data_IF_978930340696
#
_entry.id   IF_978930340696
#
_cell.length_a   1.000
_cell.length_b   1.000
_cell.length_c   1.000
_cell.angle_alpha   90.00
_cell.angle_beta   90.00
_cell.angle_gamma   90.00
#
_symmetry.space_group_name_H-M   'P 1'
#
loop_
_entity.id
_entity.type
_entity.pdbx_description
1 polymer ?
#
# COMPACT_ATOMS: atom_id res chain seq x y z
N UNK A 1 13.84 -58.17 -56.59
CA UNK A 1 14.65 -57.84 -58.06
C UNK A 1 15.17 -56.56 -57.73
N UNK A 2 16.38 -56.17 -57.99
CA UNK A 2 17.56 -56.96 -58.73
C UNK A 2 18.68 -56.35 -57.46
N UNK A 3 19.64 -57.37 -57.40
CA UNK A 3 21.27 -56.97 -57.03
C UNK A 3 21.85 -56.90 -57.52
N UNK A 4 23.10 -56.75 -57.71
CA UNK A 4 24.15 -57.09 -57.07
C UNK A 4 24.82 -56.46 -56.04
N UNK A 5 25.36 -57.63 -55.29
CA UNK A 5 26.76 -58.36 -55.15
C UNK A 5 28.33 -57.27 -55.31
N UNK A 6 29.40 -57.33 -54.32
CA UNK A 6 30.70 -57.71 -54.17
C UNK A 6 31.38 -57.19 -52.91
N UNK A 7 31.47 -57.78 -51.89
CA UNK A 7 32.40 -59.06 -52.28
C UNK A 7 33.73 -58.36 -52.42
N UNK A 8 34.69 -58.28 -51.08
CA UNK A 8 35.97 -58.70 -51.15
C UNK A 8 36.79 -58.25 -49.95
N UNK A 9 37.30 -58.38 -48.97
CA UNK A 9 38.81 -58.86 -48.23
C UNK A 9 39.02 -59.81 -47.11
N UNK A 10 38.83 -60.70 -47.23
CA UNK A 10 40.09 -61.79 -46.64
C UNK A 10 40.21 -61.15 -45.31
N UNK A 11 40.23 -62.17 -44.30
CA UNK A 11 41.09 -62.78 -43.44
C UNK A 11 42.22 -62.47 -43.14
N UNK A 12 42.71 -61.72 -41.83
CA UNK A 12 44.07 -62.77 -41.04
C UNK A 12 43.33 -62.79 -40.12
N UNK A 13 44.00 -64.55 -39.87
CA UNK A 13 44.20 -64.91 -38.18
C UNK A 13 44.95 -64.44 -36.61
N UNK A 14 44.32 -64.92 -36.20
CA UNK A 14 45.65 -64.68 -34.87
C UNK A 14 45.34 -64.34 -33.66
N UNK A 15 45.33 -65.50 -32.91
CA UNK A 15 45.65 -65.45 -31.35
C UNK A 15 44.89 -64.99 -30.06
N UNK A 16 44.39 -65.38 -29.45
CA UNK A 16 44.01 -65.86 -28.01
C UNK A 16 44.66 -64.59 -27.11
N UNK A 17 44.06 -63.72 -26.64
CA UNK A 17 44.25 -63.29 -24.97
C UNK A 17 43.18 -63.21 -24.50
N UNK A 18 42.54 -64.21 -23.31
CA UNK A 18 41.46 -63.67 -22.46
C UNK A 18 42.19 -62.43 -21.65
N UNK A 19 41.15 -61.50 -22.00
CA UNK A 19 41.63 -59.97 -20.88
C UNK A 19 39.58 -59.78 -20.29
N UNK A 20 39.17 -60.85 -19.17
CA UNK A 20 38.54 -60.24 -18.60
C UNK A 20 37.91 -59.05 -18.14
N UNK A 21 37.20 -57.93 -18.93
CA UNK A 21 37.16 -56.59 -17.71
C UNK A 21 35.87 -55.85 -18.33
N UNK A 22 35.25 -55.88 -17.25
CA UNK A 22 34.12 -54.91 -16.60
C UNK A 22 33.55 -53.86 -17.94
N UNK A 23 32.01 -54.24 -17.95
CA UNK A 23 31.37 -53.47 -18.44
C UNK A 23 31.02 -52.53 -17.95
N UNK A 24 30.87 -51.18 -18.78
CA UNK A 24 30.47 -50.13 -17.86
C UNK A 24 29.33 -49.27 -18.50
N UNK A 25 28.81 -49.25 -18.18
CA UNK A 25 27.05 -49.07 -19.03
C UNK A 25 27.25 -47.37 -18.51
N UNK A 26 27.62 -46.48 -19.89
CA UNK A 26 27.03 -45.77 -19.73
C UNK A 26 25.84 -45.16 -20.55
N UNK A 27 25.12 -44.72 -19.90
CA UNK A 27 23.95 -44.19 -20.94
C UNK A 27 22.59 -44.43 -20.62
N UNK A 28 21.79 -43.78 -19.25
CA UNK A 28 20.15 -43.13 -19.51
C UNK A 28 19.87 -42.51 -18.30
N UNK A 29 20.26 -41.73 -18.24
CA UNK A 29 19.47 -40.81 -17.38
C UNK A 29 19.68 -39.18 -17.55
N UNK A 30 18.48 -39.04 -18.59
CA UNK A 30 18.67 -37.54 -19.01
C UNK A 30 17.21 -36.75 -18.91
N UNK A 31 16.91 -35.58 -18.17
CA UNK A 31 15.64 -35.01 -17.69
C UNK A 31 14.72 -35.71 -16.76
N UNK A 32 14.45 -35.28 -15.58
CA UNK A 32 13.61 -34.26 -15.06
C UNK A 32 13.56 -33.72 -13.32
N UNK A 33 14.80 -33.35 -13.03
CA UNK A 33 14.59 -32.58 -12.13
C UNK A 33 15.34 -31.78 -12.32
N UNK A 34 14.80 -29.94 -12.36
CA UNK A 34 14.35 -29.64 -10.86
C UNK A 34 13.63 -28.25 -11.73
N UNK A 35 12.43 -28.46 -11.35
CA UNK A 35 11.58 -26.95 -10.94
C UNK A 35 12.00 -26.31 -9.62
N UNK A 36 12.99 -25.70 -9.37
CA UNK A 36 13.20 -24.51 -8.66
C UNK A 36 11.77 -24.08 -8.94
N UNK A 37 10.65 -23.95 -8.33
CA UNK A 37 10.00 -22.86 -7.65
C UNK A 37 10.64 -22.54 -7.14
N UNK A 38 11.15 -21.02 -7.45
CA UNK A 38 11.51 -19.89 -6.73
C UNK A 38 10.21 -18.97 -5.61
N UNK A 39 9.91 -19.80 -4.69
CA UNK A 39 9.23 -19.52 -3.79
C UNK A 39 10.17 -18.22 -3.48
N UNK A 40 9.27 -17.34 -3.70
CA UNK A 40 9.71 -15.19 -3.45
C UNK A 40 9.19 -15.91 -1.94
N UNK A 41 10.27 -15.82 -1.13
CA UNK A 41 10.26 -15.34 0.49
C UNK A 41 10.15 -14.00 0.77
N UNK A 42 9.38 -13.68 1.51
CA UNK A 42 9.02 -12.14 1.59
C UNK A 42 10.00 -12.03 1.83
N UNK A 43 11.44 -10.93 1.61
CA UNK A 43 12.69 -10.83 1.99
C UNK A 43 12.27 -8.92 2.78
N UNK A 44 13.12 -8.55 3.27
CA UNK A 44 13.16 -6.94 4.23
C UNK A 44 13.03 -6.11 2.78
N UNK A 45 12.17 -5.09 2.97
CA UNK A 45 11.40 -4.29 2.06
C UNK A 45 13.51 -3.29 1.33
N UNK A 46 13.44 -3.47 0.34
CA UNK A 46 14.31 -3.02 -0.50
C UNK A 46 14.40 -1.62 -0.71
N UNK A 47 15.38 -0.59 -0.92
CA UNK A 47 15.78 0.56 -1.31
C UNK A 47 15.20 0.21 -2.88
N UNK A 48 14.72 2.10 -3.15
CA UNK A 48 14.35 2.51 -4.28
C UNK A 48 15.73 2.14 -5.34
N UNK A 49 14.95 1.38 -6.78
CA UNK A 49 16.10 1.01 -7.39
C UNK A 49 16.42 2.53 -8.29
N UNK A 50 17.49 2.40 -8.68
CA UNK A 50 17.69 3.74 -9.53
C UNK A 50 16.50 3.83 -10.81
N UNK A 51 15.82 3.05 -11.82
CA UNK A 51 14.84 2.86 -12.45
C UNK A 51 13.50 3.80 -11.41
N UNK A 52 13.55 3.67 -10.23
CA UNK A 52 12.20 3.99 -9.84
C UNK A 52 12.27 5.43 -9.15
N UNK A 53 13.95 5.30 -9.27
CA UNK A 53 13.91 6.49 -8.61
C UNK A 53 13.94 8.16 -10.01
N UNK A 54 14.35 7.86 -11.06
CA UNK A 54 14.43 8.13 -12.12
C UNK A 54 12.53 8.37 -12.53
N UNK A 55 11.81 7.15 -12.53
CA UNK A 55 10.28 7.44 -12.61
C UNK A 55 9.95 8.64 -11.98
N UNK A 56 9.99 8.09 -10.60
CA UNK A 56 9.26 9.24 -9.66
C UNK A 56 10.00 10.57 -10.13
N UNK A 57 10.95 10.87 -10.31
CA UNK A 57 11.21 12.52 -11.05
C UNK A 57 11.12 12.85 -11.95
N UNK A 58 10.57 11.86 -12.35
CA UNK A 58 10.16 12.38 -14.00
C UNK A 58 8.78 11.97 -14.32
N UNK A 59 7.77 11.01 -13.70
CA UNK A 59 6.34 11.20 -13.78
C UNK A 59 5.82 12.48 -12.60
N UNK A 60 6.26 13.33 -12.08
CA UNK A 60 6.03 14.17 -11.57
C UNK A 60 6.72 16.01 -11.52
N UNK A 61 7.57 15.69 -12.76
CA UNK A 61 8.44 16.94 -13.40
C UNK A 61 7.70 17.90 -13.72
N UNK A 62 6.30 18.01 -14.52
CA UNK A 62 5.60 18.61 -14.99
C UNK A 62 4.39 19.19 -14.00
N UNK A 63 4.22 18.61 -12.99
CA UNK A 63 3.30 19.01 -11.34
C UNK A 63 3.56 20.42 -11.10
N UNK A 64 2.65 21.43 -11.03
CA UNK A 64 2.88 22.67 -10.34
C UNK A 64 2.91 22.79 -9.18
N UNK A 65 4.15 22.30 -8.53
CA UNK A 65 4.55 22.40 -7.05
C UNK A 65 4.68 23.41 -6.33
N UNK A 66 5.34 24.48 -6.96
CA UNK A 66 4.33 26.02 -6.54
C UNK A 66 3.68 26.31 -5.71
N UNK A 67 2.51 25.72 -6.46
CA UNK A 67 0.67 25.78 -5.94
C UNK A 67 0.49 24.89 -4.73
N UNK A 68 0.34 25.71 -3.51
CA UNK A 68 0.01 25.79 -2.22
C UNK A 68 -1.44 25.83 -1.96
N UNK A 69 -1.99 26.26 -2.85
CA UNK A 69 -3.48 26.52 -2.32
C UNK A 69 -4.15 25.30 -1.76
N UNK A 70 -3.93 24.10 -2.01
CA UNK A 70 -4.77 23.31 -0.76
C UNK A 70 -4.40 22.98 -0.01
N UNK A 71 -3.14 23.20 0.55
CA UNK A 71 -2.30 23.38 1.61
C UNK A 71 -3.08 23.93 2.72
N UNK A 72 -3.40 25.18 2.26
CA UNK A 72 -4.14 26.31 2.40
C UNK A 72 -5.54 26.15 2.80
N UNK A 73 -6.30 25.39 2.03
CA UNK A 73 -7.41 25.01 1.70
C UNK A 73 -7.75 23.78 2.94
N UNK A 74 -6.55 22.65 3.05
CA UNK A 74 -6.96 21.98 3.93
C UNK A 74 -6.87 21.99 5.27
N UNK A 75 -6.68 23.57 5.72
CA UNK A 75 -6.36 23.84 7.13
C UNK A 75 -7.28 25.38 7.42
N UNK A 76 -8.43 25.10 6.40
CA UNK A 76 -9.21 26.41 6.38
C UNK A 76 -10.19 26.31 7.77
N UNK A 77 -10.61 26.93 8.40
CA UNK A 77 -11.80 26.70 9.33
C UNK A 77 -11.34 25.53 10.65
N UNK A 78 -10.50 24.85 10.61
CA UNK A 78 -9.97 24.20 11.89
C UNK A 78 -10.35 25.16 12.80
N UNK A 79 -11.21 24.10 13.77
CA UNK A 79 -11.80 24.37 14.83
C UNK A 79 -10.91 23.41 16.24
N UNK A 80 -10.57 22.66 16.34
CA UNK A 80 -10.32 21.64 17.24
C UNK A 80 -9.11 20.51 16.49
N UNK A 81 -8.01 19.67 16.77
CA UNK A 81 -7.39 18.81 16.07
C UNK A 81 -8.02 17.31 17.37
N UNK A 82 -7.55 16.37 16.59
CA UNK A 82 -8.56 15.19 17.25
C UNK A 82 -7.60 14.60 18.35
N UNK A 83 -8.42 14.54 19.54
CA UNK A 83 -7.68 13.97 20.89
C UNK A 83 -6.96 12.86 20.21
N UNK A 84 -5.51 12.48 21.64
CA UNK A 84 -4.76 11.45 21.63
C UNK A 84 -4.15 11.16 20.76
N UNK A 85 -3.99 11.81 19.59
CA UNK A 85 -2.94 11.90 18.30
C UNK A 85 -4.10 10.91 17.33
N UNK A 86 -5.56 10.95 17.22
CA UNK A 86 -6.51 10.48 16.62
C UNK A 86 -6.35 9.33 16.35
N UNK A 87 -5.89 8.47 18.03
CA UNK A 87 -6.21 6.45 18.01
C UNK A 87 -7.38 6.97 18.67
N UNK A 88 -8.07 6.07 18.45
CA UNK A 88 -9.43 5.52 18.84
C UNK A 88 -9.65 3.80 19.05
N UNK A 89 -10.40 4.20 20.41
CA UNK A 89 -10.53 2.56 20.75
C UNK A 89 -11.69 1.79 20.64
N UNK A 90 -11.80 1.10 20.88
CA UNK A 90 -13.08 0.04 20.99
C UNK A 90 -13.50 -0.03 22.40
N UNK A 91 -14.67 -0.45 23.02
CA UNK A 91 -15.22 -0.59 24.79
C UNK A 91 -13.98 -1.75 25.11
N UNK A 92 -13.91 -2.48 24.57
CA UNK A 92 -12.42 -3.77 24.63
C UNK A 92 -11.12 -2.92 24.92
N UNK A 93 -10.94 -1.74 24.49
CA UNK A 93 -9.25 -1.18 24.28
C UNK A 93 -8.34 -1.87 23.13
N UNK A 94 -9.09 -2.15 21.77
CA UNK A 94 -8.77 -2.33 20.93
C UNK A 94 -9.24 -1.39 20.52
N UNK A 95 -7.59 -0.81 19.24
CA UNK A 95 -7.41 0.40 18.35
C UNK A 95 -8.18 -0.36 16.86
N UNK A 96 -9.26 1.01 16.51
CA UNK A 96 -10.16 0.84 15.67
C UNK A 96 -10.01 1.91 14.84
N UNK A 97 -9.09 2.67 14.90
CA UNK A 97 -8.38 4.17 14.03
C UNK A 97 -6.82 4.67 14.84
N UNK A 98 -6.07 4.62 13.98
CA UNK A 98 -4.80 5.43 14.83
C UNK A 98 -4.15 5.77 13.70
N UNK A 99 -4.07 7.39 13.45
CA UNK A 99 -3.67 8.49 12.49
C UNK A 99 -2.53 8.36 13.05
N UNK A 100 -2.26 8.43 14.40
CA UNK A 100 -0.80 8.36 14.49
C UNK A 100 0.82 7.43 13.78
N UNK A 101 0.05 6.69 13.55
CA UNK A 101 0.53 5.65 12.63
C UNK A 101 1.09 6.16 11.48
N UNK A 102 0.74 7.50 10.78
CA UNK A 102 0.99 8.29 9.78
C UNK A 102 1.76 9.66 9.92
N UNK A 103 0.97 9.87 10.96
CA UNK A 103 1.70 11.37 11.33
C UNK A 103 2.99 11.25 11.91
N UNK A 104 3.57 10.25 12.31
CA UNK A 104 4.57 9.45 13.04
C UNK A 104 5.72 10.35 11.96
N UNK A 105 5.28 9.48 10.46
CA UNK A 105 6.26 9.61 9.90
C UNK A 105 6.39 10.69 8.64
N UNK A 106 5.18 10.98 8.28
CA UNK A 106 4.34 11.99 7.22
C UNK A 106 4.50 13.39 8.01
N UNK A 107 5.04 13.81 7.48
CA UNK A 107 5.00 15.52 8.23
C UNK A 107 4.82 16.96 7.02
N UNK A 108 4.14 17.88 7.53
CA UNK A 108 4.14 18.95 6.21
C UNK A 108 5.03 19.26 5.82
N UNK A 109 5.51 19.88 4.84
CA UNK A 109 6.89 20.26 4.36
C UNK A 109 7.83 19.46 4.37
N UNK A 110 7.48 18.43 4.34
CA UNK A 110 8.59 16.81 4.46
C UNK A 110 8.96 16.49 2.81
N UNK A 111 10.10 16.17 2.50
CA UNK A 111 10.53 15.46 1.09
C UNK A 111 10.18 14.43 1.44
N UNK A 112 9.46 14.00 0.33
CA UNK A 112 9.50 12.39 -0.46
C UNK A 112 10.19 11.69 -0.46
N UNK A 113 10.42 10.31 0.55
CA UNK A 113 11.16 10.00 0.21
C UNK A 113 11.06 8.74 -0.99
N UNK A 114 12.54 8.40 -1.44
CA UNK A 114 12.80 8.27 -2.55
C UNK A 114 11.82 6.86 -2.99
N UNK A 115 11.61 5.72 -1.59
CA UNK A 115 10.39 4.93 -2.01
C UNK A 115 8.90 5.17 -2.31
N UNK A 116 8.38 6.26 -2.24
CA UNK A 116 6.98 7.10 -2.34
C UNK A 116 7.46 8.22 -3.65
N UNK A 117 6.13 8.14 -4.21
CA UNK A 117 5.93 9.40 -5.17
C UNK A 117 5.47 10.71 -5.23
N UNK A 118 6.14 11.38 -5.14
CA UNK A 118 6.42 12.93 -4.73
C UNK A 118 4.94 13.31 -4.66
N UNK A 119 3.90 13.00 -5.97
CA UNK A 119 2.51 13.57 -6.05
C UNK A 119 1.96 12.92 -4.73
N UNK A 120 2.01 11.59 -4.71
CA UNK A 120 1.42 11.21 -3.46
C UNK A 120 1.75 11.49 -2.58
N UNK A 121 2.58 11.56 -2.10
CA UNK A 121 3.72 12.29 -0.75
C UNK A 121 2.88 13.35 -0.33
N UNK A 122 2.61 14.55 -1.56
CA UNK A 122 1.83 15.56 -1.12
C UNK A 122 0.69 15.36 -0.70
N UNK A 123 -0.28 14.67 -1.32
CA UNK A 123 -1.64 14.52 -0.91
C UNK A 123 -1.74 13.42 0.40
N UNK A 124 -0.78 12.85 0.61
CA UNK A 124 -0.46 12.45 1.81
C UNK A 124 -0.48 13.15 3.28
N UNK A 125 0.52 14.36 2.94
CA UNK A 125 0.34 15.39 3.94
C UNK A 125 -0.89 16.22 4.15
N UNK A 126 -1.49 16.20 3.12
CA UNK A 126 -2.92 16.96 3.08
C UNK A 126 -3.94 16.27 3.58
N UNK A 127 -3.92 14.44 3.74
CA UNK A 127 -4.63 13.98 4.56
C UNK A 127 -4.16 13.94 5.99
N UNK A 128 -3.52 14.47 6.45
CA UNK A 128 -2.64 14.53 7.51
C UNK A 128 -3.43 15.39 8.67
N UNK A 129 -3.65 16.74 7.51
CA UNK A 129 -4.75 17.70 8.70
C UNK A 129 -6.02 17.32 9.16
N UNK A 130 -5.74 16.84 10.09
CA UNK A 130 -7.24 15.69 10.83
C UNK A 130 -7.52 16.73 12.18
N UNK A 131 -9.27 16.71 12.32
CA UNK A 131 -9.75 17.68 13.14
C UNK A 131 -11.28 17.71 12.86
N UNK A 132 -11.39 18.55 13.82
CA UNK A 132 -12.90 19.21 13.18
C UNK A 132 -12.92 20.48 12.39
N UNK A 133 -13.48 20.81 12.13
CA UNK A 133 -13.37 21.76 10.87
C UNK A 133 -15.31 22.40 10.97
N UNK A 134 -15.04 24.08 10.37
CA UNK A 134 -16.37 24.57 9.82
C UNK A 134 -15.91 24.70 8.63
N UNK A 135 -16.90 24.59 7.54
CA UNK A 135 -16.67 24.82 6.19
C UNK A 135 -17.52 26.16 5.80
N UNK A 136 -18.81 26.25 6.36
CA UNK A 136 -19.58 27.56 6.61
C UNK A 136 -19.90 28.18 7.80
N UNK A 137 -20.75 28.81 8.25
CA UNK A 137 -21.45 28.61 9.51
C UNK A 137 -22.54 27.84 9.40
N UNK A 138 -22.51 27.34 10.46
CA UNK A 138 -23.84 26.00 10.29
C UNK A 138 -23.37 24.75 9.91
N UNK A 139 -22.39 24.69 9.40
CA UNK A 139 -21.67 23.56 8.78
C UNK A 139 -20.32 22.55 8.81
N UNK A 140 -20.56 21.91 9.28
CA UNK A 140 -18.95 21.18 10.01
C UNK A 140 -18.41 20.10 9.41
N UNK A 141 -17.26 19.73 9.49
CA UNK A 141 -16.80 18.35 9.24
C UNK A 141 -15.92 17.76 9.96
N UNK A 142 -15.99 16.35 10.18
CA UNK A 142 -14.83 15.78 11.15
C UNK A 142 -14.29 14.93 10.39
N UNK A 143 -12.85 15.40 9.82
CA UNK A 143 -12.06 14.90 9.36
C UNK A 143 -10.85 14.20 9.79
N UNK A 144 -10.33 12.74 9.16
CA UNK A 144 -9.17 12.22 9.19
C UNK A 144 -9.47 11.28 10.74
N UNK A 145 -10.59 10.67 11.06
CA UNK A 145 -11.03 10.05 12.10
C UNK A 145 -11.79 8.73 11.29
N UNK A 146 -11.59 8.41 10.17
CA UNK A 146 -11.75 7.39 9.23
C UNK A 146 -11.71 7.69 7.80
N UNK A 147 -11.60 6.62 7.31
CA UNK A 147 -11.56 7.24 5.71
C UNK A 147 -12.25 8.33 4.92
N UNK A 148 -13.78 8.01 5.84
CA UNK A 148 -14.84 9.30 4.84
C UNK A 148 -14.58 10.15 5.78
N UNK A 149 -15.14 11.50 5.49
CA UNK A 149 -15.38 12.67 6.78
C UNK A 149 -16.90 12.43 7.19
N UNK A 150 -16.96 12.68 8.29
CA UNK A 150 -18.36 13.36 8.88
C UNK A 150 -19.07 14.51 8.76
N UNK A 151 -19.87 14.36 7.80
CA UNK A 151 -20.50 15.71 7.87
C UNK A 151 -21.91 16.29 8.73
N UNK A 152 -21.66 17.63 9.61
CA UNK A 152 -22.93 17.82 10.49
C UNK A 152 -23.19 18.93 10.22
N UNK A 153 -24.34 19.19 9.92
CA UNK A 153 -25.51 20.78 9.83
C UNK A 153 -26.02 21.13 10.71
N UNK A 154 -26.10 22.05 11.58
CA UNK A 154 -26.86 22.54 12.52
C UNK A 154 -28.53 23.18 12.16
N UNK A 155 -29.07 22.81 12.62
CA UNK A 155 -30.54 22.87 12.52
C UNK A 155 -31.41 23.70 13.55
N UNK A 156 -32.82 24.23 14.05
CA UNK A 156 -33.11 24.55 14.35
C UNK A 156 -33.21 23.86 15.62
N UNK A 157 -33.95 22.96 15.74
CA UNK A 157 -34.21 22.04 16.48
C UNK A 157 -33.08 21.00 16.63
N UNK A 158 -32.23 20.70 16.01
CA UNK A 158 -31.16 19.90 16.11
C UNK A 158 -30.19 19.74 15.16
N UNK A 159 -29.29 18.79 14.98
CA UNK A 159 -28.24 18.60 13.62
C UNK A 159 -29.07 17.24 12.96
N UNK A 160 -28.35 17.56 11.72
CA UNK A 160 -28.38 16.65 10.73
C UNK A 160 -27.34 16.24 10.71
N UNK A 161 -26.85 14.58 10.54
CA UNK A 161 -24.72 13.96 10.38
C UNK A 161 -25.97 13.49 8.94
N UNK A 162 -24.45 13.40 7.86
CA UNK A 162 -24.08 12.98 7.10
C UNK A 162 -22.94 11.86 6.71
N UNK A 163 -22.84 10.73 6.33
CA UNK A 163 -21.96 9.27 6.47
C UNK A 163 -21.20 9.52 7.71
N UNK A 164 -21.99 8.73 8.34
CA UNK A 164 -21.69 8.24 9.81
C UNK A 164 -20.48 7.36 9.72
N UNK A 165 -19.42 7.85 8.74
CA UNK A 165 -17.99 6.90 9.14
C UNK A 165 -18.17 5.41 8.81
N UNK A 166 -17.42 4.70 8.46
CA UNK A 166 -17.35 3.07 8.82
C UNK A 166 -17.67 2.62 9.61
N UNK A 167 -17.07 2.96 11.43
CA UNK A 167 -17.63 2.20 12.04
C UNK A 167 -18.35 3.01 13.38
N UNK A 168 -19.09 2.52 14.20
CA UNK A 168 -19.48 3.03 15.18
C UNK A 168 -18.72 3.85 16.40
N UNK A 169 -17.44 3.59 16.71
CA UNK A 169 -16.64 3.85 17.28
C UNK A 169 -15.90 5.28 16.88
N UNK A 170 -15.59 4.98 15.74
CA UNK A 170 -15.34 6.56 14.87
C UNK A 170 -16.34 7.74 14.44
N UNK A 171 -17.57 7.09 14.21
CA UNK A 171 -18.42 7.99 14.54
C UNK A 171 -18.89 8.64 15.56
N UNK A 172 -18.84 8.22 16.65
CA UNK A 172 -18.91 8.34 18.52
C UNK A 172 -17.91 9.48 18.67
N UNK A 173 -16.46 8.89 17.79
CA UNK A 173 -15.37 9.75 18.43
C UNK A 173 -15.33 10.98 17.66
N UNK A 174 -15.91 11.02 16.58
CA UNK A 174 -16.09 12.34 15.72
C UNK A 174 -17.25 12.89 15.98
N UNK A 175 -18.20 12.40 16.70
CA UNK A 175 -19.10 13.49 17.13
C UNK A 175 -19.13 14.12 18.74
N UNK A 176 -18.76 13.23 19.46
CA UNK A 176 -17.96 13.38 20.49
C UNK A 176 -17.07 15.02 20.41
N UNK A 177 -16.23 15.21 19.37
CA UNK A 177 -15.14 15.75 19.57
C UNK A 177 -16.31 17.07 18.65
N UNK A 178 -17.38 16.90 18.29
CA UNK A 178 -18.37 18.17 17.95
C UNK A 178 -18.93 18.65 19.13
N UNK A 179 -19.45 18.21 19.92
CA UNK A 179 -20.39 18.39 21.40
C UNK A 179 -19.03 18.96 21.92
N UNK A 180 -17.79 18.25 21.97
CA UNK A 180 -16.52 19.31 22.88
C UNK A 180 -16.39 20.75 22.47
N UNK A 181 -16.74 21.08 21.10
CA UNK A 181 -16.95 22.67 20.73
C UNK A 181 -17.64 23.38 20.09
N UNK A 182 -19.40 22.69 20.47
CA UNK A 182 -20.50 23.25 20.08
C UNK A 182 -21.72 22.77 20.79
N UNK A 183 -22.74 23.62 21.09
CA UNK A 183 -24.00 23.30 21.41
C UNK A 183 -24.56 21.79 21.27
N UNK A 184 -24.59 20.98 22.25
CA UNK A 184 -25.17 19.99 22.15
C UNK A 184 -26.77 19.33 22.13
N UNK A 185 -27.28 19.56 20.76
CA UNK A 185 -28.59 19.76 20.32
C UNK A 185 -28.35 18.06 19.48
N UNK A 186 -29.93 17.61 19.97
CA UNK A 186 -30.25 16.37 19.37
C UNK A 186 -29.87 15.78 17.80
N UNK A 187 -29.62 14.57 17.61
CA UNK A 187 -29.54 14.37 16.12
C UNK A 187 -31.02 14.01 16.09
N UNK A 188 -31.17 14.95 14.53
CA UNK A 188 -32.61 14.45 13.99
C UNK A 188 -32.75 14.14 13.03
N UNK A 189 -31.57 13.84 11.99
CA UNK A 189 -31.52 12.91 10.90
C UNK A 189 -30.08 12.64 10.35
N UNK A 190 -29.97 11.75 10.02
CA UNK A 190 -28.85 10.50 9.63
C UNK A 190 -29.33 10.56 7.93
#
# INVERSE_FOLDING_TARGET
MTRPTLSNRQSLLGASTRCSFGFTAAGLALALAVTVAQAQTAGEPKPASPATLEFNKNSTASLPWSDKADFANAKRGLIARLPDNGVIKDKSGRVVWNLSRYTGFIKDGSAAPDTVNPSLWRMSQLLMDAGLYEVVPGVYQVRGVDLSNLTIVEGQQGITIYDPLISAETARAALDLYYQNRPRKPVMAV
#
